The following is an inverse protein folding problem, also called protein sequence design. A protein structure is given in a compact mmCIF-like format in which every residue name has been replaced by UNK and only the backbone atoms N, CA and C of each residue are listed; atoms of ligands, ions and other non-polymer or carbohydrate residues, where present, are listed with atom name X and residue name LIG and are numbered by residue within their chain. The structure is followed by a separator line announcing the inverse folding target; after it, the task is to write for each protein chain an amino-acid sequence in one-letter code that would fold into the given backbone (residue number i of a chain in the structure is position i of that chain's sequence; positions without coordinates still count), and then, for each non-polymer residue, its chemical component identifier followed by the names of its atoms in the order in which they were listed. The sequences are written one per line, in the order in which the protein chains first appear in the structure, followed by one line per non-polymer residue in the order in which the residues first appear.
data_IF_870370456008
#
_entry.id   IF_870370456008
#
_cell.length_a   1.000
_cell.length_b   1.000
_cell.length_c   1.000
_cell.angle_alpha   90.00
_cell.angle_beta   90.00
_cell.angle_gamma   90.00
#
_symmetry.space_group_name_H-M   'P 1'
#
loop_
_entity.id
_entity.type
_entity.pdbx_description
1 polymer ?
#
# COMPACT_ATOMS: atom_id res chain seq x y z
N UNK A 1 -9.63 -15.80 -26.71
CA UNK A 1 -8.21 -14.62 -26.35
C UNK A 1 -7.34 -15.49 -26.62
N UNK A 2 -6.13 -15.03 -27.44
CA UNK A 2 -4.77 -15.49 -27.53
C UNK A 2 -3.81 -14.75 -26.75
N UNK A 3 -2.73 -15.57 -26.16
CA UNK A 3 -1.82 -15.32 -25.78
C UNK A 3 -0.65 -16.03 -26.10
N UNK A 4 0.70 -16.21 -26.04
CA UNK A 4 2.05 -16.57 -26.20
C UNK A 4 2.60 -17.22 -25.18
N UNK A 5 2.88 -18.52 -25.00
CA UNK A 5 3.71 -18.92 -23.54
C UNK A 5 5.04 -19.90 -24.33
N UNK A 6 5.65 -19.83 -23.20
CA UNK A 6 7.40 -20.43 -23.68
C UNK A 6 6.74 -22.30 -24.44
N UNK A 7 6.93 -22.30 -25.72
CA UNK A 7 6.69 -24.04 -26.46
C UNK A 7 5.36 -23.39 -27.16
N UNK A 8 4.86 -22.07 -26.96
CA UNK A 8 3.39 -22.32 -28.01
C UNK A 8 2.21 -21.27 -28.14
N UNK A 9 1.34 -21.29 -28.45
CA UNK A 9 -0.06 -20.54 -28.24
C UNK A 9 -1.24 -21.80 -27.74
N UNK A 10 -1.68 -20.38 -26.50
CA UNK A 10 -2.71 -20.78 -25.70
C UNK A 10 -3.80 -19.95 -26.39
N UNK A 11 -5.10 -20.53 -26.54
CA UNK A 11 -6.00 -20.15 -26.70
C UNK A 11 -7.51 -20.17 -26.20
N UNK A 12 -7.93 -19.20 -25.27
CA UNK A 12 -9.30 -18.71 -24.48
C UNK A 12 -10.31 -18.77 -25.16
N UNK A 13 -11.04 -19.70 -24.90
CA UNK A 13 -12.63 -19.65 -25.48
C UNK A 13 -13.71 -19.11 -24.67
N UNK A 14 -14.55 -18.20 -24.72
CA UNK A 14 -15.31 -18.18 -23.82
C UNK A 14 -16.79 -17.86 -24.33
N UNK A 15 -18.09 -18.42 -23.79
CA UNK A 15 -18.79 -18.04 -24.35
C UNK A 15 -19.96 -16.89 -25.30
N UNK A 16 -20.04 -16.20 -25.85
CA UNK A 16 -20.45 -14.92 -26.59
C UNK A 16 -22.26 -14.95 -26.45
N UNK A 17 -22.76 -14.43 -25.43
CA UNK A 17 -24.24 -14.47 -25.54
C UNK A 17 -24.61 -13.36 -26.19
N UNK A 18 -25.61 -13.82 -27.68
CA UNK A 18 -25.75 -12.99 -29.14
C UNK A 18 -26.50 -11.76 -28.70
N UNK A 19 -26.77 -11.20 -27.67
CA UNK A 19 -27.67 -10.10 -27.14
C UNK A 19 -26.73 -9.31 -26.41
N UNK A 20 -25.85 -9.80 -26.19
CA UNK A 20 -24.69 -8.99 -25.04
C UNK A 20 -23.86 -8.21 -26.25
N UNK A 21 -23.71 -9.08 -27.14
CA UNK A 21 -22.34 -8.52 -28.50
C UNK A 21 -23.10 -8.20 -29.63
N UNK A 22 -23.67 -7.15 -29.78
CA UNK A 22 -23.79 -6.59 -31.61
C UNK A 22 -22.86 -7.00 -32.24
N UNK A 23 -22.91 -8.34 -33.58
CA UNK A 23 -21.93 -9.00 -34.22
C UNK A 23 -21.27 -7.10 -35.43
N UNK A 24 -21.74 -5.96 -35.03
CA UNK A 24 -21.23 -5.16 -35.82
C UNK A 24 -20.00 -4.16 -35.20
N UNK A 25 -19.83 -4.50 -34.07
CA UNK A 25 -18.61 -3.51 -33.23
C UNK A 25 -17.95 -4.11 -32.61
N UNK A 26 -16.92 -5.36 -33.08
CA UNK A 26 -16.68 -6.14 -32.76
C UNK A 26 -15.02 -5.49 -31.87
N UNK A 27 -14.33 -5.52 -30.74
CA UNK A 27 -12.92 -5.05 -30.72
C UNK A 27 -12.67 -4.02 -29.70
N UNK A 28 -11.59 -3.56 -29.48
CA UNK A 28 -11.01 -2.09 -28.77
C UNK A 28 -11.38 -1.20 -28.69
N UNK A 29 -12.44 -0.98 -29.96
CA UNK A 29 -12.97 0.07 -29.90
C UNK A 29 -14.54 0.27 -28.76
N UNK A 30 -15.19 -0.98 -28.83
CA UNK A 30 -16.31 -1.13 -27.94
C UNK A 30 -16.18 -1.21 -26.28
N UNK A 31 -14.45 -1.48 -26.34
CA UNK A 31 -14.18 -1.52 -25.00
C UNK A 31 -13.79 0.22 -24.05
N UNK A 32 -13.35 0.81 -25.61
CA UNK A 32 -13.09 2.24 -25.26
C UNK A 32 -13.96 3.21 -24.91
N UNK A 33 -15.26 2.74 -26.02
CA UNK A 33 -16.27 3.43 -25.22
C UNK A 33 -17.25 3.38 -24.48
N UNK A 34 -17.37 2.15 -23.92
CA UNK A 34 -17.08 1.53 -22.49
C UNK A 34 -16.78 2.56 -21.10
N UNK A 35 -15.44 2.52 -21.43
CA UNK A 35 -14.64 3.02 -20.56
C UNK A 35 -14.41 4.43 -20.86
N UNK A 36 -15.07 4.92 -21.67
CA UNK A 36 -14.79 6.71 -21.92
C UNK A 36 -15.20 7.42 -21.33
N UNK A 37 -16.71 7.53 -20.59
CA UNK A 37 -17.09 8.33 -19.41
C UNK A 37 -16.33 8.29 -18.80
N UNK A 38 -15.57 6.90 -17.90
CA UNK A 38 -15.13 7.19 -16.59
C UNK A 38 -13.76 8.02 -17.03
N UNK A 39 -13.32 7.67 -18.07
CA UNK A 39 -11.80 8.30 -18.32
C UNK A 39 -11.88 9.22 -18.22
N UNK A 40 -12.96 10.01 -19.12
CA UNK A 40 -13.08 11.71 -18.62
C UNK A 40 -13.19 12.10 -17.57
N UNK A 41 -14.05 11.48 -16.66
CA UNK A 41 -14.29 11.68 -15.08
C UNK A 41 -13.35 11.90 -14.49
N UNK A 42 -12.49 10.54 -14.56
CA UNK A 42 -11.08 10.42 -13.38
C UNK A 42 -10.11 11.98 -13.98
N UNK A 43 -10.30 11.77 -15.30
CA UNK A 43 -9.22 13.27 -16.22
C UNK A 43 -9.73 14.53 -15.74
N UNK A 44 -10.95 14.71 -15.40
CA UNK A 44 -11.29 16.11 -14.74
C UNK A 44 -11.13 16.29 -13.59
N UNK A 45 -11.05 15.26 -12.56
CA UNK A 45 -10.76 15.31 -11.59
C UNK A 45 -9.24 16.53 -11.26
N UNK A 46 -9.87 17.61 -10.10
CA UNK A 46 -8.33 18.37 -9.67
C UNK A 46 -7.74 17.45 -9.05
N UNK A 47 -6.37 18.17 -9.29
CA UNK A 47 -5.22 17.35 -8.17
C UNK A 47 -5.01 17.55 -6.94
N UNK A 48 -4.47 17.00 -6.23
CA UNK A 48 -4.61 17.23 -4.88
C UNK A 48 -5.93 16.18 -3.92
N UNK A 49 -6.18 15.15 -4.09
CA UNK A 49 -7.12 14.06 -3.73
C UNK A 49 -6.69 12.73 -4.26
N UNK A 50 -6.32 12.11 -3.38
CA UNK A 50 -6.17 10.54 -3.85
C UNK A 50 -7.61 9.53 -3.11
N UNK A 51 -8.24 10.20 -2.29
CA UNK A 51 -9.46 9.54 -1.82
C UNK A 51 -10.57 9.88 -2.96
N UNK A 52 -10.95 11.21 -3.28
CA UNK A 52 -11.74 11.62 -4.11
C UNK A 52 -11.59 10.43 -5.83
N UNK A 53 -9.76 10.34 -6.01
CA UNK A 53 -9.99 9.72 -7.27
C UNK A 53 -10.13 8.65 -6.81
N UNK A 54 -9.68 7.92 -5.50
CA UNK A 54 -10.47 6.14 -5.51
C UNK A 54 -12.28 5.92 -5.51
N UNK A 55 -12.75 7.03 -4.81
CA UNK A 55 -14.14 7.30 -4.83
C UNK A 55 -14.80 7.18 -6.15
N UNK A 56 -14.49 7.74 -7.53
CA UNK A 56 -14.75 7.92 -8.78
C UNK A 56 -14.23 6.75 -9.18
N UNK A 57 -13.22 6.20 -9.14
CA UNK A 57 -12.86 5.03 -9.85
C UNK A 57 -13.82 3.80 -9.27
N UNK A 58 -13.87 3.70 -8.02
CA UNK A 58 -15.47 2.73 -7.47
C UNK A 58 -16.31 3.29 -8.50
N UNK A 59 -17.16 3.95 -8.18
CA UNK A 59 -18.11 4.51 -8.84
C UNK A 59 -18.45 4.39 -10.38
N UNK A 60 -16.81 4.22 -11.19
CA UNK A 60 -17.46 4.19 -12.18
C UNK A 60 -17.51 2.23 -12.65
N UNK A 61 -16.37 1.68 -11.74
CA UNK A 61 -16.35 0.65 -11.74
C UNK A 61 -17.71 -0.76 -11.73
N UNK A 62 -18.42 0.30 -10.33
CA UNK A 62 -19.52 -0.27 -10.41
C UNK A 62 -20.87 -0.21 -10.88
N UNK A 63 -20.76 0.96 -11.56
CA UNK A 63 -21.70 1.04 -12.94
C UNK A 63 -21.60 0.84 -14.18
N UNK A 64 -19.94 0.06 -14.34
CA UNK A 64 -20.00 -0.03 -15.79
C UNK A 64 -20.12 -1.79 -15.34
N UNK A 65 -19.61 -2.60 -14.17
CA UNK A 65 -19.54 -4.12 -14.05
C UNK A 65 -20.98 -4.95 -13.20
N UNK A 66 -21.80 -3.88 -12.66
CA UNK A 66 -22.98 -4.52 -11.79
C UNK A 66 -22.48 -5.92 -10.90
N UNK A 67 -21.35 -5.17 -10.26
CA UNK A 67 -20.89 -5.78 -9.16
C UNK A 67 -21.42 -5.58 -8.00
N UNK A 68 -21.79 -6.30 -6.98
CA UNK A 68 -22.40 -5.77 -5.75
C UNK A 68 -21.49 -5.07 -4.69
N UNK A 69 -20.23 -5.05 -4.78
CA UNK A 69 -19.14 -4.47 -3.85
C UNK A 69 -18.25 -3.79 -5.23
N UNK A 70 -17.82 -2.77 -5.14
CA UNK A 70 -16.23 -2.63 -5.93
C UNK A 70 -15.14 -2.19 -4.70
N UNK A 71 -14.33 -1.98 -4.43
CA UNK A 71 -13.87 -1.58 -3.85
C UNK A 71 -12.02 -1.07 -4.30
N UNK A 72 -11.25 0.28 -3.62
CA UNK A 72 -9.60 0.37 -4.19
C UNK A 72 -9.33 -0.30 -2.77
N UNK A 73 -8.62 -1.44 -3.10
CA UNK A 73 -7.67 -2.05 -1.92
C UNK A 73 -6.17 -1.47 -2.22
N UNK A 74 -5.43 -0.27 -1.44
CA UNK A 74 -3.82 -0.58 -1.42
C UNK A 74 -3.08 -1.35 -0.73
N UNK A 75 -2.05 -1.31 -1.07
CA UNK A 75 -0.46 -1.95 -0.52
C UNK A 75 0.09 -0.96 0.32
N UNK A 76 0.59 -1.35 1.80
CA UNK A 76 1.02 -0.36 2.46
C UNK A 76 2.57 -0.95 2.49
N UNK A 77 3.74 -0.70 3.20
CA UNK A 77 5.07 -0.73 2.89
C UNK A 77 5.54 -1.97 3.38
N UNK A 78 4.97 -2.41 4.22
CA UNK A 78 4.69 -4.09 5.28
C UNK A 78 3.77 -4.98 4.16
N UNK A 79 3.54 -4.82 3.10
CA UNK A 79 2.59 -5.70 2.08
C UNK A 79 0.96 -5.77 2.49
N UNK A 80 0.97 -5.73 3.77
CA UNK A 80 -0.48 -5.63 4.15
C UNK A 80 -1.16 -4.80 3.43
N UNK A 81 -2.48 -4.59 3.27
CA UNK A 81 -3.31 -4.05 2.86
C UNK A 81 -4.59 -3.07 3.22
N UNK A 82 -5.40 -2.32 2.71
CA UNK A 82 -6.30 -1.14 3.30
C UNK A 82 -7.47 -1.16 2.03
N UNK A 83 -8.93 -0.94 2.66
CA UNK A 83 -9.79 -0.85 1.37
C UNK A 83 -10.09 0.87 2.05
N UNK A 84 -9.67 1.80 1.10
CA UNK A 84 -9.49 3.37 0.84
C UNK A 84 -10.80 3.89 0.19
N UNK A 85 -11.42 3.27 -0.35
CA UNK A 85 -12.62 3.40 -1.24
C UNK A 85 -13.65 2.14 -1.76
N UNK A 86 -14.79 2.38 -1.23
CA UNK A 86 -15.72 1.18 -1.21
C UNK A 86 -17.32 1.63 -2.02
N UNK A 87 -17.79 1.19 -2.64
CA UNK A 87 -18.89 1.24 -3.02
C UNK A 87 -20.07 -0.41 -2.95
N UNK A 88 -21.06 -0.16 -2.26
CA UNK A 88 -21.50 -1.14 -1.93
C UNK A 88 -23.39 -1.45 -2.45
N UNK A 89 -23.80 -2.61 -2.93
CA UNK A 89 -25.30 -2.76 -2.53
C UNK A 89 -25.91 -2.64 -1.64
N UNK A 90 -27.15 -1.59 -1.34
CA UNK A 90 -27.48 -1.50 -0.07
C UNK A 90 -27.71 -3.06 0.54
N UNK A 91 -27.66 -3.28 2.17
CA UNK A 91 -27.51 -3.96 3.12
C UNK A 91 -26.54 -4.87 3.11
N UNK A 92 -25.04 -4.62 2.29
CA UNK A 92 -24.27 -5.52 2.85
C UNK A 92 -23.04 -4.81 3.51
N UNK A 93 -22.82 -5.56 4.57
CA UNK A 93 -21.21 -4.41 5.74
C UNK A 93 -20.33 -4.11 4.61
N UNK A 94 -19.99 -2.55 5.10
CA UNK A 94 -19.02 -2.36 4.50
C UNK A 94 -17.50 -2.40 5.11
N UNK A 95 -16.60 -2.75 4.78
CA UNK A 95 -15.18 -2.98 4.06
C UNK A 95 -14.22 -2.08 4.34
N UNK A 96 -15.06 -0.33 3.80
CA UNK A 96 -13.98 0.68 4.01
C UNK A 96 -13.14 0.98 5.37
N UNK A 97 -11.48 1.11 5.21
CA UNK A 97 -11.20 1.26 6.70
C UNK A 97 -10.51 -0.20 7.17
N UNK A 98 -10.75 -0.90 6.43
CA UNK A 98 -10.45 -2.25 7.26
C UNK A 98 -9.10 -2.84 6.02
N UNK A 99 -8.29 -3.28 7.31
CA UNK A 99 -7.15 -3.75 7.31
C UNK A 99 -6.69 -5.30 6.81
N UNK A 100 -5.98 -6.20 5.97
CA UNK A 100 -5.89 -7.19 5.72
C UNK A 100 -4.56 -7.87 5.75
N UNK A 101 -3.73 -8.19 6.25
CA UNK A 101 -2.72 -9.03 6.59
C UNK A 101 -2.15 -9.25 5.00
N UNK A 102 -0.72 -9.22 4.54
CA UNK A 102 0.04 -9.48 3.64
C UNK A 102 -0.35 -10.89 2.94
N UNK A 103 -0.64 -11.93 3.44
CA UNK A 103 -0.55 -13.09 3.82
C UNK A 103 -1.92 -13.30 3.10
N UNK A 104 -2.71 -12.56 3.12
CA UNK A 104 -4.18 -12.64 2.26
C UNK A 104 -4.24 -12.70 0.81
N UNK A 105 -3.13 -12.01 0.90
CA UNK A 105 -2.66 -11.95 -1.08
C UNK A 105 -1.09 -12.40 -1.06
N UNK A 106 -0.58 -13.36 -1.06
CA UNK A 106 1.12 -13.80 -0.77
C UNK A 106 1.42 -13.22 -2.04
N UNK A 107 2.79 -13.74 -1.76
CA UNK A 107 3.60 -12.90 -2.97
C UNK A 107 4.01 -13.02 -4.16
N UNK A 108 3.71 -14.22 -4.60
CA UNK A 108 3.01 -14.92 -6.01
C UNK A 108 2.26 -14.65 -6.62
N UNK A 109 1.14 -14.24 -5.83
CA UNK A 109 0.17 -13.83 -6.32
C UNK A 109 0.29 -12.30 -6.70
N UNK A 110 0.70 -11.53 -5.88
CA UNK A 110 1.28 -10.29 -6.46
C UNK A 110 1.71 -10.20 -7.65
N UNK A 111 2.95 -10.80 -7.71
CA UNK A 111 4.12 -11.11 -9.18
C UNK A 111 2.84 -11.44 -9.95
N UNK A 112 1.58 -12.59 -10.02
CA UNK A 112 1.23 -12.55 -11.60
C UNK A 112 0.45 -12.06 -11.40
N UNK A 113 -0.56 -10.69 -10.62
CA UNK A 113 -0.90 -9.27 -10.97
C UNK A 113 0.00 -8.48 -11.74
N UNK A 114 0.79 -8.37 -11.91
CA UNK A 114 2.30 -7.51 -12.43
C UNK A 114 1.68 -7.67 -13.75
N UNK A 115 1.65 -8.94 -14.04
CA UNK A 115 2.21 -9.66 -15.24
C UNK A 115 0.42 -9.84 -16.08
N UNK A 116 -0.87 -10.09 -15.35
CA UNK A 116 -1.81 -9.94 -15.89
C UNK A 116 -2.63 -9.32 -14.88
N UNK A 117 -3.03 -7.88 -15.75
CA UNK A 117 -3.63 -6.76 -14.75
C UNK A 117 -5.28 -7.07 -14.72
N UNK A 118 -5.80 -8.01 -15.52
CA UNK A 118 -7.14 -8.44 -14.80
C UNK A 118 -7.61 -10.32 -14.36
N UNK A 119 -7.97 -10.22 -13.56
CA UNK A 119 -8.49 -11.49 -13.23
C UNK A 119 -9.90 -11.63 -12.97
N UNK A 120 -10.56 -12.57 -13.52
CA UNK A 120 -12.01 -12.78 -13.35
C UNK A 120 -11.78 -14.52 -12.79
N UNK A 121 -13.10 -14.76 -11.38
CA UNK A 121 -13.40 -15.87 -11.28
C UNK A 121 -15.20 -15.76 -11.15
N UNK A 122 -15.59 -16.43 -11.89
CA UNK A 122 -17.07 -16.56 -12.08
C UNK A 122 -17.85 -16.62 -11.22
N UNK A 123 -17.32 -18.25 -10.41
CA UNK A 123 -18.26 -19.04 -9.76
C UNK A 123 -17.10 -19.31 -8.42
N UNK A 124 -16.93 -19.37 -7.33
CA UNK A 124 -16.01 -19.84 -6.20
C UNK A 124 -16.29 -21.63 -6.19
N UNK A 125 -17.88 -21.73 -5.99
CA UNK A 125 -18.47 -22.97 -5.91
C UNK A 125 -17.99 -24.31 -7.24
N UNK A 126 -17.64 -23.42 -8.70
CA UNK A 126 -17.70 -24.16 -9.54
C UNK A 126 -16.48 -25.18 -9.61
N UNK A 127 -16.83 -26.93 -10.05
CA UNK A 127 -15.44 -27.26 -10.16
C UNK A 127 -14.90 -27.29 -11.23
N UNK A 128 -13.65 -27.56 -10.76
CA UNK A 128 -12.75 -27.37 -11.68
C UNK A 128 -12.05 -28.52 -12.71
N UNK A 129 -11.80 -28.15 -14.26
CA UNK A 129 -11.63 -29.10 -15.48
C UNK A 129 -9.93 -29.19 -15.42
N UNK A 130 -9.60 -30.59 -15.48
CA UNK A 130 -8.36 -30.83 -15.61
C UNK A 130 -7.66 -30.60 -16.86
N UNK A 131 -6.49 -29.83 -17.26
CA UNK A 131 -6.35 -29.70 -18.40
C UNK A 131 -5.25 -31.42 -19.50
N UNK A 132 -5.74 -31.59 -20.48
CA UNK A 132 -5.09 -32.89 -20.18
C UNK A 132 -3.67 -32.52 -21.26
N UNK A 133 -2.61 -33.06 -20.91
CA UNK A 133 -1.47 -32.62 -21.43
C UNK A 133 -0.81 -34.07 -22.63
N UNK A 134 -0.28 -33.97 -23.48
CA UNK A 134 0.26 -34.89 -24.23
C UNK A 134 1.73 -35.75 -23.51
N UNK A 135 1.73 -36.70 -23.36
CA UNK A 135 3.27 -37.40 -22.59
C UNK A 135 4.45 -36.84 -23.46
N UNK A 136 4.53 -36.81 -24.41
CA UNK A 136 5.45 -35.98 -25.55
C UNK A 136 5.97 -34.48 -25.25
N UNK A 137 5.55 -34.30 -24.15
CA UNK A 137 5.62 -32.36 -23.49
C UNK A 137 6.60 -32.97 -22.08
N UNK A 138 7.55 -32.03 -22.82
CA UNK A 138 8.93 -32.25 -21.92
C UNK A 138 8.65 -31.44 -20.53
N UNK A 139 7.78 -30.40 -20.55
CA UNK A 139 7.48 -29.80 -19.38
C UNK A 139 5.92 -29.33 -19.02
N UNK A 140 5.26 -28.80 -18.24
CA UNK A 140 4.42 -28.28 -17.82
C UNK A 140 3.64 -27.20 -18.26
N UNK A 141 2.88 -26.98 -19.28
CA UNK A 141 1.94 -25.36 -20.17
C UNK A 141 2.39 -24.66 -18.56
N UNK A 142 2.74 -23.54 -18.53
CA UNK A 142 2.47 -22.52 -18.16
C UNK A 142 0.93 -21.32 -18.71
N UNK A 143 0.00 -21.77 -17.52
CA UNK A 143 -1.35 -21.49 -17.93
C UNK A 143 -1.18 -19.84 -16.73
N UNK A 144 -0.45 -18.93 -16.81
CA UNK A 144 -0.15 -18.04 -16.39
C UNK A 144 -0.85 -16.72 -16.94
N UNK A 145 -0.79 -16.27 -18.35
CA UNK A 145 -1.53 -15.65 -18.78
C UNK A 145 -3.05 -15.92 -19.55
N UNK A 146 -3.46 -17.25 -18.61
CA UNK A 146 -4.95 -17.86 -19.70
C UNK A 146 -5.71 -16.76 -18.77
N UNK A 147 -6.76 -16.34 -18.95
CA UNK A 147 -8.01 -15.60 -18.64
C UNK A 147 -9.32 -16.63 -17.87
N UNK A 148 -8.79 -18.08 -17.79
CA UNK A 148 -9.24 -19.33 -17.72
C UNK A 148 -8.96 -19.83 -16.34
N UNK A 149 -7.98 -19.19 -16.06
CA UNK A 149 -7.22 -20.31 -15.08
C UNK A 149 -8.03 -20.01 -14.15
N UNK A 150 -8.21 -21.72 -13.45
CA UNK A 150 -8.29 -22.06 -12.07
C UNK A 150 -7.86 -21.35 -10.60
N UNK A 151 -8.37 -20.81 -10.11
CA UNK A 151 -8.13 -20.09 -8.50
C UNK A 151 -7.45 -21.62 -8.14
N UNK A 152 -6.58 -21.08 -7.13
CA UNK A 152 -5.87 -22.20 -5.87
C UNK A 152 -7.07 -22.37 -4.89
N UNK A 153 -7.17 -23.70 -4.51
CA UNK A 153 -8.50 -23.98 -3.29
C UNK A 153 -8.50 -23.08 -2.02
N UNK A 154 -7.50 -23.00 -1.65
CA UNK A 154 -7.74 -22.18 -0.36
C UNK A 154 -8.07 -20.44 -0.60
N UNK A 155 -7.99 -19.85 -1.80
CA UNK A 155 -8.62 -18.71 -1.99
C UNK A 155 -9.97 -18.89 -2.42
N UNK A 156 -10.24 -20.20 -3.24
CA UNK A 156 -11.55 -20.50 -3.56
C UNK A 156 -12.37 -20.74 -2.29
N UNK A 157 -11.72 -20.63 -0.99
CA UNK A 157 -12.66 -21.46 0.44
C UNK A 157 -12.38 -20.14 0.90
N UNK A 158 -11.48 -18.85 0.70
CA UNK A 158 -11.31 -18.03 1.61
C UNK A 158 -12.84 -16.69 0.74
N UNK A 159 -12.86 -16.70 -0.57
CA UNK A 159 -14.02 -16.48 -1.35
C UNK A 159 -15.16 -16.47 -0.68
N UNK A 160 -15.81 -18.31 -0.29
CA UNK A 160 -16.61 -18.66 0.11
C UNK A 160 -16.98 -17.95 1.33
N UNK A 161 -16.06 -18.32 2.48
CA UNK A 161 -15.72 -17.68 3.83
C UNK A 161 -16.32 -16.12 4.32
N UNK A 162 -16.36 -15.09 3.24
CA UNK A 162 -16.49 -13.96 2.62
C UNK A 162 -17.55 -13.51 1.98
N UNK A 163 -18.60 -14.70 1.73
CA UNK A 163 -19.77 -14.38 0.74
C UNK A 163 -19.59 -13.97 -0.77
N UNK A 164 -18.37 -13.89 -0.69
CA UNK A 164 -17.75 -13.67 -2.37
C UNK A 164 -18.16 -14.47 -3.58
N UNK A 165 -19.04 -15.22 -3.82
CA UNK A 165 -18.94 -16.04 -5.15
C UNK A 165 -17.97 -15.70 -6.38
N UNK A 166 -18.65 -14.50 -7.22
CA UNK A 166 -17.85 -14.20 -7.92
C UNK A 166 -16.94 -13.16 -7.34
N UNK A 167 -15.58 -12.75 -8.37
CA UNK A 167 -14.92 -12.29 -8.32
C UNK A 167 -14.07 -11.79 -9.80
N UNK A 168 -14.00 -10.09 -9.56
CA UNK A 168 -13.43 -9.33 -10.95
C UNK A 168 -12.75 -8.11 -10.10
N UNK A 169 -10.70 -8.65 -10.57
CA UNK A 169 -9.96 -8.24 -9.77
C UNK A 169 -8.79 -7.15 -11.16
N UNK A 170 -8.81 -6.05 -10.70
CA UNK A 170 -7.45 -5.18 -12.00
C UNK A 170 -6.46 -4.62 -10.99
N UNK A 171 -5.55 -4.37 -11.04
CA UNK A 171 -4.12 -4.39 -10.92
C UNK A 171 -4.11 -2.66 -11.10
N UNK A 172 -3.74 -1.97 -10.24
CA UNK A 172 -3.27 -0.52 -10.12
C UNK A 172 -1.97 -1.17 -10.37
N UNK A 173 -0.72 -0.62 -11.34
CA UNK A 173 0.64 -0.64 -11.08
C UNK A 173 0.84 1.06 -11.28
N UNK A 174 1.68 1.32 -10.39
CA UNK A 174 2.45 2.50 -10.50
C UNK A 174 3.57 2.49 -11.20
N UNK A 175 4.61 3.53 -11.80
CA UNK A 175 5.85 3.99 -11.92
C UNK A 175 6.61 4.42 -11.00
N UNK A 176 7.04 3.48 -10.30
CA UNK A 176 8.40 4.39 -9.11
C UNK A 176 9.16 5.44 -10.23
N UNK A 177 9.46 6.31 -9.55
CA UNK A 177 10.32 7.54 -10.49
C UNK A 177 11.32 7.31 -11.21
N UNK A 178 11.94 7.95 -12.34
CA UNK A 178 12.70 8.27 -13.04
C UNK A 178 14.22 9.05 -12.12
N UNK A 179 14.36 8.12 -11.33
CA UNK A 179 15.63 9.03 -10.62
C UNK A 179 16.80 8.46 -11.64
N UNK A 180 16.94 9.17 -12.72
CA UNK A 180 18.25 9.36 -13.50
C UNK A 180 19.04 10.52 -12.36
N UNK A 181 20.05 9.26 -11.97
CA UNK A 181 20.52 9.38 -10.47
C UNK A 181 20.61 9.45 -8.99
N UNK A 182 20.51 7.94 -9.06
CA UNK A 182 20.71 7.57 -7.85
C UNK A 182 20.99 5.71 -8.31
N UNK A 183 22.41 5.90 -8.18
CA UNK A 183 23.45 4.28 -7.87
C UNK A 183 22.73 3.41 -8.62
N UNK A 184 23.24 2.58 -9.48
CA UNK A 184 24.30 1.57 -9.70
C UNK A 184 23.78 -0.12 -9.16
N UNK A 185 22.18 0.17 -8.98
CA UNK A 185 21.43 -1.00 -8.57
C UNK A 185 21.33 -2.01 -9.82
N UNK A 186 21.50 -3.08 -10.52
CA UNK A 186 20.91 -3.60 -11.54
C UNK A 186 20.29 -4.46 -11.55
N UNK A 187 19.00 -4.28 -11.52
CA UNK A 187 17.81 -4.79 -11.63
C UNK A 187 16.67 -4.19 -12.16
N UNK A 188 16.33 -3.97 -13.47
CA UNK A 188 15.32 -2.98 -14.43
C UNK A 188 14.00 -3.77 -14.13
N UNK A 189 13.60 -4.16 -13.29
CA UNK A 189 12.29 -3.90 -12.65
C UNK A 189 11.91 -3.26 -11.61
N UNK A 190 12.94 -2.80 -10.78
CA UNK A 190 12.05 -1.96 -9.97
C UNK A 190 11.30 -0.19 -10.53
N UNK A 191 11.46 -0.35 -11.77
CA UNK A 191 10.53 0.51 -12.15
C UNK A 191 8.74 0.53 -12.02
N UNK A 192 8.73 -0.85 -11.49
CA UNK A 192 7.07 -0.71 -11.38
C UNK A 192 6.23 -1.12 -10.04
N UNK A 193 5.64 -0.58 -9.79
CA UNK A 193 5.20 -1.09 -8.12
C UNK A 193 3.67 -1.53 -8.47
N UNK A 194 3.58 -2.45 -7.80
CA UNK A 194 1.72 -2.94 -7.43
C UNK A 194 1.24 -1.85 -5.98
N UNK A 195 0.95 -0.80 -6.75
CA UNK A 195 0.24 -0.29 -5.97
C UNK A 195 -1.29 -0.39 -4.92
N UNK A 196 -1.88 -0.99 -5.88
CA UNK A 196 -3.16 -1.81 -5.26
C UNK A 196 -3.80 -2.71 -6.19
N UNK A 197 -5.09 -2.45 -5.73
CA UNK A 197 -5.86 -3.58 -6.59
C UNK A 197 -7.33 -2.90 -6.50
N UNK A 198 -8.42 -2.69 -7.56
CA UNK A 198 -9.62 -2.29 -7.80
C UNK A 198 -10.01 -3.57 -7.62
N UNK A 199 -10.86 -4.21 -6.48
CA UNK A 199 -11.35 -5.72 -6.46
C UNK A 199 -12.92 -5.45 -6.46
N UNK A 200 -13.78 -6.52 -7.20
CA UNK A 200 -15.19 -6.41 -7.34
C UNK A 200 -15.70 -7.80 -6.88
N UNK A 201 -16.92 -7.85 -6.15
CA UNK A 201 -17.35 -9.11 -5.25
C UNK A 201 -19.15 -9.24 -5.74
N UNK A 202 -19.35 -10.70 -5.74
CA UNK A 202 -20.35 -10.57 -6.22
C UNK A 202 -21.39 -11.80 -5.29
N UNK A 203 -22.60 -11.62 -4.83
CA UNK A 203 -22.58 -13.08 -4.43
C UNK A 203 -23.51 -13.68 -4.68
N UNK A 204 -23.75 -14.18 -5.86
CA UNK A 204 -23.98 -14.99 -6.95
C UNK A 204 -22.99 -15.04 -7.44
N UNK A 205 -22.91 -16.08 -8.75
CA UNK A 205 -22.23 -16.39 -9.82
C UNK A 205 -22.12 -15.04 -10.92
N UNK A 206 -21.23 -14.56 -11.72
CA UNK A 206 -21.31 -13.64 -12.31
C UNK A 206 -20.41 -13.55 -13.27
N UNK A 207 -20.50 -13.39 -14.76
CA UNK A 207 -19.69 -13.50 -15.85
C UNK A 207 -19.77 -12.04 -16.28
N UNK A 208 -18.53 -11.54 -16.71
CA UNK A 208 -18.15 -10.66 -17.30
C UNK A 208 -17.22 -10.60 -18.71
N UNK A 209 -18.26 -10.21 -19.86
CA UNK A 209 -17.29 -10.20 -21.08
C UNK A 209 -16.03 -9.83 -21.16
N UNK A 210 -15.41 -10.38 -22.34
CA UNK A 210 -14.31 -9.82 -22.78
C UNK A 210 -14.07 -8.34 -22.51
N UNK A 211 -14.59 -7.81 -23.42
CA UNK A 211 -14.38 -6.47 -24.00
C UNK A 211 -14.82 -5.65 -22.87
N UNK A 212 -15.42 -5.53 -21.73
CA UNK A 212 -16.24 -5.17 -20.98
C UNK A 212 -15.17 -4.90 -19.82
N UNK A 213 -14.42 -6.37 -19.38
CA UNK A 213 -12.90 -6.69 -18.79
C UNK A 213 -12.45 -5.73 -19.45
N UNK A 214 -11.60 -5.10 -20.56
CA UNK A 214 -10.49 -4.68 -20.85
C UNK A 214 -10.92 -3.42 -20.93
N UNK A 215 -12.57 -2.69 -21.43
CA UNK A 215 -12.79 -1.60 -20.68
C UNK A 215 -11.95 -1.39 -19.27
N UNK A 216 -12.66 -2.37 -18.37
CA UNK A 216 -12.03 -1.97 -16.94
C UNK A 216 -10.40 -1.73 -16.96
N UNK A 217 -9.99 -2.65 -17.22
CA UNK A 217 -8.36 -2.32 -17.82
C UNK A 217 -8.03 -1.08 -18.08
N UNK A 218 -8.40 -1.29 -19.27
CA UNK A 218 -8.07 0.24 -19.72
C UNK A 218 -8.78 1.47 -18.78
N UNK A 219 -9.47 1.66 -17.88
CA UNK A 219 -9.79 2.66 -17.09
C UNK A 219 -8.92 2.28 -15.64
N UNK A 220 -8.67 1.13 -14.90
CA UNK A 220 -7.79 1.07 -14.09
C UNK A 220 -6.15 1.55 -14.40
N UNK A 221 -6.08 1.45 -15.78
CA UNK A 221 -4.26 1.64 -16.24
C UNK A 221 -4.62 3.19 -16.28
N UNK A 222 -5.16 4.38 -16.62
CA UNK A 222 -6.04 6.11 -16.67
C UNK A 222 -5.74 5.97 -15.35
N UNK A 223 -6.55 5.52 -14.49
CA UNK A 223 -6.86 5.54 -12.86
C UNK A 223 -4.96 4.97 -12.32
N UNK A 224 -4.48 4.45 -12.49
CA UNK A 224 -2.66 4.59 -12.50
C UNK A 224 -2.02 5.36 -12.07
N UNK A 225 -2.16 6.45 -13.55
CA UNK A 225 -1.17 7.16 -14.17
C UNK A 225 -1.58 8.35 -13.14
N UNK A 226 -2.70 8.80 -12.68
CA UNK A 226 -3.65 9.81 -11.77
C UNK A 226 -2.79 9.38 -10.47
N UNK A 227 -3.33 8.35 -10.14
CA UNK A 227 -2.59 8.11 -8.60
C UNK A 227 -0.93 8.02 -8.77
N UNK A 228 -0.03 8.06 -9.75
CA UNK A 228 1.29 7.83 -9.35
C UNK A 228 1.80 9.51 -9.49
N UNK A 229 0.55 10.31 -10.78
CA UNK A 229 0.99 11.90 -10.26
C UNK A 229 0.39 12.17 -8.81
N UNK A 230 -0.22 11.61 -8.20
CA UNK A 230 -0.99 12.69 -6.93
C UNK A 230 0.10 11.99 -5.64
N UNK A 231 0.62 10.67 -6.38
CA UNK A 231 2.01 10.47 -4.65
C UNK A 231 3.17 11.45 -5.42
N UNK A 232 3.11 11.61 -6.52
CA UNK A 232 4.67 12.41 -7.01
C UNK A 232 4.60 13.57 -6.43
N UNK A 233 3.41 14.34 -6.59
CA UNK A 233 3.10 16.01 -5.89
C UNK A 233 3.18 15.80 -4.57
N UNK A 234 2.50 14.65 -3.89
CA UNK A 234 2.39 14.44 -2.46
C UNK A 234 4.23 14.76 -1.92
N UNK A 235 4.75 14.02 -2.57
CA UNK A 235 6.55 13.84 -2.46
C UNK A 235 7.11 15.26 -2.54
N UNK A 236 6.70 15.61 -3.99
CA UNK A 236 7.54 17.07 -3.99
C UNK A 236 7.08 18.22 -3.26
N UNK A 237 5.64 18.13 -2.68
CA UNK A 237 5.26 19.36 -1.97
C UNK A 237 5.98 18.92 -0.49
N UNK A 238 6.29 17.93 0.16
CA UNK A 238 7.14 16.96 1.15
C UNK A 238 8.59 17.83 1.02
N UNK A 239 8.86 17.60 0.08
CA UNK A 239 10.70 17.59 -0.61
C UNK A 239 10.74 19.31 -0.55
N UNK A 240 9.81 19.91 -1.22
CA UNK A 240 10.12 21.42 -1.21
C UNK A 240 9.82 22.53 -0.18
N UNK A 241 8.94 21.72 0.92
CA UNK A 241 8.88 22.18 2.08
C UNK A 241 9.94 21.87 3.03
N UNK A 242 10.91 20.60 2.59
CA UNK A 242 12.22 20.36 2.87
C UNK A 242 13.12 21.17 3.11
N UNK A 243 13.33 21.53 1.52
CA UNK A 243 14.31 22.31 1.92
C UNK A 243 14.35 23.82 1.79
N UNK A 244 12.91 24.12 1.47
CA UNK A 244 12.86 25.33 1.97
C UNK A 244 13.43 25.70 3.47
N UNK A 245 12.71 24.74 4.26
CA UNK A 245 12.80 25.29 6.17
C UNK A 245 14.50 24.45 5.95
N UNK A 246 15.12 23.71 5.65
CA UNK A 246 16.64 23.84 5.75
C UNK A 246 17.51 24.66 5.30
N UNK A 247 16.93 25.51 4.14
CA UNK A 247 17.53 26.60 3.86
C UNK A 247 18.05 27.77 4.73
N UNK A 248 16.47 28.30 5.43
CA UNK A 248 16.46 29.03 6.95
C UNK A 248 17.06 28.63 7.78
N UNK A 249 17.46 27.46 8.21
CA UNK A 249 17.84 27.08 9.23
C UNK A 249 18.98 26.72 8.55
N UNK A 250 20.22 26.89 7.85
CA UNK A 250 21.43 26.80 7.31
C UNK A 250 21.50 28.08 7.44
N UNK A 251 21.07 29.28 7.10
CA UNK A 251 21.01 30.86 7.25
C UNK A 251 21.15 31.31 8.97
N UNK A 252 20.58 30.38 9.68
CA UNK A 252 20.38 30.56 10.83
C UNK A 252 21.93 30.79 11.74
N UNK A 253 22.29 29.00 11.52
CA UNK A 253 23.52 28.61 11.70
C UNK A 253 24.81 29.30 11.53
N UNK A 254 24.79 29.88 9.75
CA UNK A 254 25.65 30.54 9.62
C UNK A 254 25.75 31.96 10.18
N UNK A 255 24.63 32.24 10.65
CA UNK A 255 24.49 33.56 11.43
C UNK A 255 25.16 33.86 13.01
N UNK A 256 25.65 32.67 13.45
CA UNK A 256 26.93 31.81 14.41
C UNK A 256 25.54 32.31 15.75
N UNK A 257 24.78 31.66 15.46
CA UNK A 257 23.79 31.08 16.95
C UNK A 257 23.34 29.91 16.55
N UNK A 258 24.06 28.86 16.92
CA UNK A 258 23.59 27.34 17.37
C UNK A 258 21.95 27.14 17.78
N UNK A 259 21.29 28.29 18.94
CA UNK A 259 20.65 27.86 19.12
C UNK A 259 19.40 29.14 18.79
N UNK A 260 19.86 29.38 17.66
CA UNK A 260 18.29 30.04 16.92
C UNK A 260 17.40 28.84 16.24
N UNK A 261 17.86 27.71 15.54
CA UNK A 261 17.39 26.78 15.48
C UNK A 261 16.24 26.19 16.20
N UNK A 262 16.18 26.87 17.61
CA UNK A 262 15.23 26.08 18.78
C UNK A 262 14.46 27.49 19.28
N UNK A 263 15.14 28.58 19.13
CA UNK A 263 14.96 29.83 19.66
C UNK A 263 13.79 30.65 18.64
N UNK A 264 13.88 30.45 17.29
CA UNK A 264 13.72 31.48 16.40
C UNK A 264 12.66 30.44 15.28
N UNK A 265 11.52 31.08 14.82
CA UNK A 265 10.92 30.66 14.03
C UNK A 265 11.69 30.53 12.21
N UNK A 266 11.50 29.33 11.52
CA UNK A 266 10.95 28.16 11.64
C UNK A 266 11.57 27.84 12.44
N UNK A 267 11.79 26.50 12.96
CA UNK A 267 12.37 25.64 14.31
C UNK A 267 12.42 24.05 13.68
N UNK A 268 13.41 23.82 13.88
CA UNK A 268 13.70 21.97 13.77
C UNK A 268 12.42 20.95 13.26
N UNK A 269 11.08 21.40 14.63
CA UNK A 269 9.97 20.96 14.72
C UNK A 269 9.45 21.39 13.22
N UNK A 270 9.70 22.17 12.66
CA UNK A 270 9.23 22.33 11.45
C UNK A 270 9.33 21.67 10.14
N UNK A 271 10.99 20.91 9.90
CA UNK A 271 11.51 20.18 9.37
C UNK A 271 11.37 18.89 9.15
N UNK A 272 10.65 18.10 10.45
CA UNK A 272 10.47 16.66 10.65
C UNK A 272 8.89 16.64 11.63
N UNK A 273 8.09 16.39 10.82
CA UNK A 273 6.82 16.37 11.63
C UNK A 273 7.22 15.39 13.37
N UNK A 274 6.95 16.29 14.41
CA UNK A 274 7.81 15.83 15.55
C UNK A 274 6.21 16.57 16.61
N UNK A 275 6.39 16.18 18.01
CA UNK A 275 5.62 16.57 18.96
C UNK A 275 6.60 17.43 20.01
N UNK A 276 8.15 16.93 19.78
CA UNK A 276 9.08 17.95 20.44
C UNK A 276 10.87 17.66 19.78
N UNK A 277 11.34 18.61 20.24
CA UNK A 277 12.93 18.32 20.22
C UNK A 277 13.89 18.79 21.14
N UNK A 278 15.03 18.21 21.24
CA UNK A 278 16.17 18.81 21.96
C UNK A 278 17.15 18.79 21.36
N UNK A 279 17.82 19.81 21.53
CA UNK A 279 19.09 19.86 21.46
C UNK A 279 20.09 19.79 22.91
N UNK A 280 20.94 19.09 22.70
CA UNK A 280 21.94 18.97 23.80
C UNK A 280 23.48 20.02 23.19
N UNK A 281 23.69 20.80 23.19
CA UNK A 281 24.53 21.67 22.83
C UNK A 281 25.57 22.30 24.03
N UNK A 282 26.47 22.11 24.07
CA UNK A 282 27.94 22.55 25.12
C UNK A 282 27.57 22.13 26.58
N UNK A 283 26.48 20.65 26.67
CA UNK A 283 26.26 20.17 28.18
C UNK A 283 24.74 21.00 28.20
N UNK A 284 24.51 21.39 27.75
CA UNK A 284 23.20 22.66 28.06
C UNK A 284 21.88 21.43 27.42
N UNK A 285 20.64 21.66 27.68
CA UNK A 285 19.85 21.13 27.48
C UNK A 285 18.94 22.27 26.75
N UNK A 286 18.76 22.28 25.45
CA UNK A 286 17.62 23.18 24.88
C UNK A 286 16.42 22.38 24.07
N UNK A 287 15.13 22.72 24.53
CA UNK A 287 13.65 22.40 24.43
C UNK A 287 12.87 23.16 23.85
N UNK A 288 12.10 22.31 22.68
CA UNK A 288 10.77 22.93 21.97
C UNK A 288 10.11 21.73 22.31
N UNK A 289 8.59 22.26 22.57
CA UNK A 289 7.73 21.18 23.05
C UNK A 289 7.40 20.16 23.81
N UNK A 290 7.26 19.48 23.89
CA UNK A 290 7.21 17.93 24.14
C UNK A 290 8.53 17.79 24.46
N UNK A 291 9.23 17.72 25.58
CA UNK A 291 10.56 17.09 25.31
C UNK A 291 10.75 16.35 27.14
N UNK A 292 11.40 15.28 26.89
CA UNK A 292 11.99 14.08 28.05
C UNK A 292 12.93 15.44 29.42
N UNK A 293 12.34 14.94 30.68
CA UNK A 293 13.21 15.69 31.79
C UNK A 293 15.13 15.57 31.37
N UNK A 294 15.23 16.37 32.04
CA UNK A 294 17.30 16.55 32.59
C UNK A 294 17.57 14.99 32.30
N UNK A 295 17.63 14.48 33.47
CA UNK A 295 18.02 12.66 33.96
C UNK A 295 17.13 11.68 32.72
N UNK A 296 16.26 11.99 32.00
CA UNK A 296 15.45 11.11 31.21
C UNK A 296 16.35 11.28 29.68
N UNK A 297 16.70 12.27 29.72
CA UNK A 297 17.58 12.69 28.20
C UNK A 297 18.84 12.25 28.61
N UNK A 298 19.48 12.08 29.48
CA UNK A 298 20.93 11.72 29.99
C UNK A 298 20.91 10.05 29.94
N UNK A 299 20.22 9.43 30.64
CA UNK A 299 19.76 7.91 30.25
C UNK A 299 19.56 7.61 28.83
N UNK A 300 18.88 8.28 28.10
CA UNK A 300 18.62 8.15 26.39
C UNK A 300 19.98 8.42 25.81
N UNK A 301 20.78 9.34 26.09
CA UNK A 301 22.52 9.65 25.75
C UNK A 301 23.49 8.42 26.08
N UNK A 302 23.68 7.74 27.29
CA UNK A 302 23.64 6.88 27.72
C UNK A 302 23.70 5.49 27.01
N UNK A 303 22.22 5.43 26.39
CA UNK A 303 21.72 3.86 26.05
C UNK A 303 22.38 4.30 24.43
N UNK A 304 22.46 5.50 23.77
CA UNK A 304 23.05 5.23 22.49
C UNK A 304 24.57 5.39 22.80
N UNK A 305 25.14 6.10 23.61
CA UNK A 305 26.90 5.97 23.45
C UNK A 305 27.10 4.59 23.86
N UNK A 306 26.22 3.88 24.45
CA UNK A 306 26.93 2.02 24.67
C UNK A 306 26.23 0.86 23.19
N UNK A 307 24.81 1.65 23.13
CA UNK A 307 24.33 0.33 22.21
C UNK A 307 24.73 1.32 20.46
N UNK A 308 24.73 2.55 20.00
CA UNK A 308 24.94 3.01 18.82
C UNK A 308 25.86 4.03 18.48
N UNK A 309 26.99 3.36 19.45
CA UNK A 309 28.69 4.80 19.53
C UNK A 309 28.69 4.83 17.74
N UNK A 310 28.71 3.81 16.93
CA UNK A 310 29.20 3.79 15.62
C UNK A 310 28.17 4.33 14.55
N UNK A 311 27.05 4.70 14.77
CA UNK A 311 25.96 5.44 14.37
C UNK A 311 26.01 7.08 14.28
N UNK A 312 25.77 7.38 13.15
CA UNK A 312 25.75 9.50 12.58
C UNK A 312 24.19 9.53 13.21
N UNK A 313 23.37 8.71 13.60
CA UNK A 313 21.71 9.02 14.13
C UNK A 313 21.10 7.55 14.03
N UNK A 314 19.53 7.47 14.63
CA UNK A 314 19.23 6.56 15.10
C UNK A 314 18.09 7.08 14.93
N UNK A 315 16.59 5.90 14.23
CA UNK A 315 15.70 6.65 14.34
C UNK A 315 14.61 5.24 14.94
N UNK A 316 13.48 5.70 15.68
CA UNK A 316 12.70 4.42 16.26
C UNK A 316 11.21 4.81 16.15
N UNK A 317 10.09 3.98 15.62
CA UNK A 317 8.78 4.48 16.05
C UNK A 317 8.57 4.04 17.91
N UNK A 318 9.55 3.08 18.14
CA UNK A 318 9.40 2.54 19.77
C UNK A 318 10.58 2.27 20.67
N UNK A 319 10.65 3.54 21.63
CA UNK A 319 11.73 2.88 22.21
C UNK A 319 11.94 1.57 23.43
N UNK A 320 10.66 1.45 23.77
CA UNK A 320 10.28 0.03 24.09
C UNK A 320 10.95 -1.14 23.05
N UNK A 321 10.69 -0.98 21.80
CA UNK A 321 10.54 -2.49 21.32
C UNK A 321 12.26 -1.81 20.64
N UNK A 322 13.01 -0.80 20.57
CA UNK A 322 14.27 -0.25 20.29
C UNK A 322 15.26 -1.12 21.68
N UNK A 323 14.85 -1.25 22.68
CA UNK A 323 15.34 -2.12 23.94
C UNK A 323 15.65 -1.09 25.03
N UNK A 324 15.42 0.21 24.75
CA UNK A 324 15.45 1.64 26.02
C UNK A 324 15.16 0.96 27.29
N UNK A 325 16.10 0.12 28.22
CA UNK A 325 15.75 0.01 29.49
C UNK A 325 14.63 1.03 30.16
N UNK A 326 14.63 2.69 30.33
CA UNK A 326 13.96 3.23 30.56
C UNK A 326 12.74 3.51 29.67
N UNK A 327 12.31 2.93 28.74
CA UNK A 327 10.85 3.31 27.92
C UNK A 327 9.66 3.03 28.90
N UNK A 328 9.74 2.31 29.90
CA UNK A 328 8.35 2.67 30.82
C UNK A 328 8.19 3.99 31.66
N UNK A 329 9.15 4.23 32.01
CA UNK A 329 8.77 5.61 32.54
C UNK A 329 9.04 6.55 31.78
N UNK A 330 9.23 6.84 30.79
CA UNK A 330 9.09 7.77 29.80
C UNK A 330 7.49 7.90 29.36
N UNK A 331 6.50 6.45 29.52
CA UNK A 331 5.08 6.69 28.99
C UNK A 331 4.93 6.89 27.62
N UNK A 332 3.29 7.32 27.69
CA UNK A 332 3.10 7.16 26.33
C UNK A 332 3.08 8.50 25.88
N UNK A 333 3.93 9.70 26.07
CA UNK A 333 4.39 10.60 25.95
C UNK A 333 5.65 10.95 24.89
N UNK A 334 6.47 9.68 25.31
CA UNK A 334 7.67 9.33 24.21
C UNK A 334 7.86 8.31 23.69
N UNK A 335 7.11 8.59 22.68
CA UNK A 335 7.07 6.31 22.05
C UNK A 335 8.66 6.66 20.80
N UNK A 336 7.78 7.43 19.92
CA UNK A 336 8.97 7.47 18.87
C UNK A 336 10.26 8.28 19.52
N UNK A 337 11.48 8.45 18.73
CA UNK A 337 12.62 9.09 18.46
C UNK A 337 13.41 9.56 17.12
N UNK A 338 13.62 10.52 17.11
CA UNK A 338 15.06 10.34 15.92
C UNK A 338 16.08 11.00 16.63
N UNK A 339 17.50 10.71 16.53
CA UNK A 339 18.31 11.45 17.22
C UNK A 339 19.50 11.13 16.46
N UNK A 340 20.23 12.64 16.16
CA UNK A 340 21.33 12.53 15.31
C UNK A 340 22.31 13.67 15.81
N UNK A 341 23.46 12.94 15.70
CA UNK A 341 25.10 13.26 16.70
C UNK A 341 25.76 14.13 15.07
N UNK A 342 25.85 15.67 16.67
CA UNK A 342 26.58 16.82 15.55
C UNK A 342 27.86 16.32 15.65
N UNK A 343 28.41 16.57 16.86
CA UNK A 343 29.60 16.17 17.41
C UNK A 343 29.86 14.94 18.93
N UNK A 344 30.97 14.70 19.23
CA UNK A 344 31.11 13.46 20.22
C UNK A 344 30.58 14.10 21.63
N UNK A 345 29.66 15.61 21.79
CA UNK A 345 28.79 15.41 23.10
C UNK A 345 27.55 16.34 22.82
N UNK A 346 27.52 16.77 21.34
CA UNK A 346 26.29 17.52 20.78
C UNK A 346 25.63 16.79 19.98
N UNK A 347 23.83 16.71 20.61
CA UNK A 347 23.11 15.87 19.70
C UNK A 347 21.58 16.36 19.42
N UNK A 348 21.12 15.76 18.61
CA UNK A 348 19.75 16.92 18.31
C UNK A 348 19.31 15.32 18.06
N UNK A 349 17.85 15.85 18.54
CA UNK A 349 16.90 14.49 18.98
C UNK A 349 15.33 14.95 18.54
N UNK A 350 14.77 14.50 18.18
CA UNK A 350 13.09 14.75 18.42
C UNK A 350 12.18 13.68 18.57
N UNK A 351 10.77 14.13 19.21
CA UNK A 351 10.56 13.06 19.90
C UNK A 351 9.17 12.89 19.44
N UNK A 352 8.46 11.78 18.78
CA UNK A 352 7.01 11.80 19.14
C UNK A 352 6.03 10.34 20.07
N UNK A 353 4.74 11.68 20.51
CA UNK A 353 4.35 10.50 21.46
C UNK A 353 3.38 9.46 20.80
N UNK A 354 3.30 8.99 21.73
CA UNK A 354 2.08 7.92 21.19
C UNK A 354 0.87 8.21 20.41
N UNK A 355 0.63 7.79 19.26
CA UNK A 355 -0.34 8.01 18.42
C UNK A 355 -1.25 6.87 18.42
N UNK A 356 -2.48 6.83 18.98
CA UNK A 356 -3.42 5.73 18.96
C UNK A 356 -3.61 5.33 16.97
N UNK A 357 -2.98 4.59 16.70
CA UNK A 357 -3.02 3.82 16.01
C UNK A 357 -4.33 3.12 15.78
N UNK A 358 -5.54 2.89 15.80
CA UNK A 358 -7.00 2.64 15.37
C UNK A 358 -6.90 1.62 14.08
N UNK A 359 -6.28 0.53 14.35
CA UNK A 359 -6.19 -0.36 13.11
C UNK A 359 -7.35 -1.09 13.09
N UNK A 360 -8.51 -1.16 12.43
CA UNK A 360 -9.63 -1.75 12.18
C UNK A 360 -9.23 -3.15 11.14
N UNK A 361 -8.52 -4.48 12.23
CA UNK A 361 -8.25 -5.66 10.49
C UNK A 361 -9.51 -6.16 10.54
N UNK A 362 -9.98 -6.93 9.66
CA UNK A 362 -10.59 -7.80 8.88
C UNK A 362 -10.48 -9.16 9.34
N UNK A 363 -10.74 -9.79 10.14
CA UNK A 363 -10.90 -10.93 10.93
C UNK A 363 -10.20 -11.63 12.00
N UNK A 364 -9.02 -12.41 12.44
CA UNK A 364 -8.46 -12.37 14.24
C UNK A 364 -7.33 -11.93 14.14
N UNK A 365 -6.64 -11.57 15.22
CA UNK A 365 -5.57 -11.31 15.48
C UNK A 365 -4.50 -12.15 14.91
N UNK A 366 -2.80 -11.55 13.70
CA UNK A 366 -2.25 -12.11 13.39
C UNK A 366 -0.84 -11.80 14.21
N UNK A 367 -0.01 -13.03 13.98
CA UNK A 367 1.16 -12.73 14.73
C UNK A 367 2.41 -12.34 13.71
N UNK A 368 2.96 -11.95 14.09
CA UNK A 368 3.64 -11.09 12.81
C UNK A 368 5.43 -12.05 12.77
N UNK A 369 5.00 -13.09 13.55
CA UNK A 369 6.16 -14.32 12.60
C UNK A 369 5.34 -15.13 12.30
N UNK A 370 4.50 -14.92 11.55
CA UNK A 370 3.60 -16.01 10.67
C UNK A 370 4.62 -15.75 9.15
N UNK A 371 5.29 -16.73 8.95
CA UNK A 371 5.86 -16.50 6.78
C UNK A 371 4.93 -17.16 5.97
N UNK A 372 5.01 -16.76 4.42
CA UNK A 372 3.99 -17.88 4.00
C UNK A 372 4.48 -18.84 3.87
N UNK A 373 4.09 -19.91 4.62
CA UNK A 373 4.24 -21.61 4.43
C UNK A 373 3.54 -22.44 3.46
N UNK A 374 4.17 -22.50 2.53
CA UNK A 374 3.60 -23.22 1.28
C UNK A 374 2.57 -24.81 1.85
N UNK A 375 3.32 -25.17 3.27
CA UNK A 375 2.17 -26.37 3.66
C UNK A 375 1.01 -26.09 4.17
N UNK A 376 0.90 -24.79 4.89
CA UNK A 376 -0.14 -24.42 5.67
C UNK A 376 -1.30 -23.59 5.11
N UNK A 377 -2.15 -24.19 4.06
CA UNK A 377 -3.02 -23.08 3.34
C UNK A 377 -4.28 -23.48 3.86
N UNK A 378 -4.68 -23.10 4.81
CA UNK A 378 -5.52 -22.97 5.30
C UNK A 378 -6.69 -21.25 5.65
N UNK A 379 -7.48 -21.01 5.11
CA UNK A 379 -7.55 -19.36 4.50
C UNK A 379 -8.80 -19.36 6.27
N UNK A 380 -8.62 -17.98 6.21
CA UNK A 380 -9.29 -17.51 7.30
C UNK A 380 -10.94 -17.75 7.79
N UNK A 381 -11.27 -18.12 8.66
CA UNK A 381 -12.77 -18.26 8.78
C UNK A 381 -13.62 -17.46 9.33
N UNK A 382 -13.27 -16.15 9.26
CA UNK A 382 -13.90 -14.78 9.81
C UNK A 382 -13.21 -13.56 9.52
N UNK A 383 -14.17 -12.70 8.86
CA UNK A 383 -13.78 -11.34 8.67
C UNK A 383 -14.51 -10.39 9.12
N UNK A 384 -14.98 -10.56 10.60
CA UNK A 384 -15.73 -9.74 11.77
C UNK A 384 -14.84 -8.98 11.55
N UNK A 385 -14.36 -7.36 11.52
CA UNK A 385 -13.57 -6.24 12.11
C UNK A 385 -13.37 -6.19 13.66
N UNK A 386 -12.14 -6.38 13.57
CA UNK A 386 -11.61 -6.23 14.73
C UNK A 386 -10.84 -5.43 14.87
N UNK A 387 -10.72 -4.68 16.58
CA UNK A 387 -9.96 -3.13 16.59
C UNK A 387 -8.50 -3.66 17.46
N UNK A 388 -7.25 -3.49 16.42
CA UNK A 388 -5.91 -3.29 17.20
C UNK A 388 -5.90 -1.87 17.56
N UNK A 389 -5.29 -2.15 18.69
CA UNK A 389 -5.05 -0.97 19.39
C UNK A 389 -3.81 -0.86 19.76
N UNK A 390 -2.99 -0.32 18.83
CA UNK A 390 -1.62 -0.39 18.91
C UNK A 390 -0.69 0.35 20.12
N UNK A 391 -0.28 0.09 21.17
CA UNK A 391 0.12 0.53 22.73
C UNK A 391 1.39 0.88 22.45
N UNK A 392 2.10 1.63 22.64
CA UNK A 392 3.32 2.32 22.67
C UNK A 392 4.51 2.32 21.44
N UNK A 393 3.76 2.68 20.56
CA UNK A 393 4.13 3.03 19.09
C UNK A 393 3.53 4.62 18.58
N UNK A 394 5.21 5.33 17.97
CA UNK A 394 4.62 6.67 17.12
C UNK A 394 4.33 6.44 15.59
N UNK A 395 3.86 7.56 14.98
CA UNK A 395 3.77 7.31 13.83
C UNK A 395 5.48 6.91 13.27
N UNK A 396 5.62 6.34 12.15
CA UNK A 396 6.77 6.27 11.50
C UNK A 396 7.49 7.28 10.96
N UNK A 397 8.71 7.25 11.18
CA UNK A 397 9.40 8.14 10.95
C UNK A 397 9.69 8.23 9.12
N UNK A 398 9.40 9.80 8.48
CA UNK A 398 9.65 9.57 6.98
C UNK A 398 10.82 10.43 6.13
#
# INVERSE_FOLDING_TARGET
IIHRVTGGLVIDFEPVKPHEVPMSAAGALQSYKLAAKGITRLQALPSGSLERLCETMVQEVFELTGYDRVMVYGFHDDDHGEVFAEITRPGLEPYVGLHYPSMDIPQAARFLFMKNKVRMICDCRAGHVKVVQDEGLSSDLTLCGSTLRAPHSCHLQYMENMNSIASLVMSVIVNEGTDEESSASSHPDRRKRLWGLVVCHHTSARFVPFPLRYACEFLAQVFAIHVGKELELLSQTIEKNILKTQTVLCDMLLRGNPLAIVAQSPTVMDLVKCDGAVLLYKGKNHRIGLAPSELQMWDIVSWLDEYHRDATGTSTDSLADAGFPGAGGLGNAFCGMAAVRITGGDWLFWFRSHTEAEVRWGGAKHDKSDEDDCRRMHPRSSFKAFLEVMKARSAPWR
#
